data_IF_680087216836
#
_entry.id   IF_680087216836
#
_cell.length_a   1.000
_cell.length_b   1.000
_cell.length_c   1.000
_cell.angle_alpha   90.00
_cell.angle_beta   90.00
_cell.angle_gamma   90.00
#
_symmetry.space_group_name_H-M   'P 1'
#
loop_
_entity.id
_entity.type
_entity.pdbx_description
1 polymer ?
#
# COMPACT_ATOMS: atom_id res chain seq x y z
N UNK A 1 18.91 -59.43 -8.13
CA UNK A 1 17.55 -58.41 -7.63
C UNK A 1 18.64 -57.28 -7.22
N UNK A 2 19.18 -56.20 -7.76
CA UNK A 2 17.70 -55.47 -8.21
C UNK A 2 17.08 -54.28 -7.14
N UNK A 3 18.45 -53.09 -6.81
CA UNK A 3 18.21 -52.19 -5.46
C UNK A 3 18.98 -51.22 -6.14
N UNK A 4 18.63 -50.20 -7.15
CA UNK A 4 19.40 -49.01 -7.69
C UNK A 4 18.14 -47.86 -6.29
N UNK A 5 18.84 -47.46 -5.28
CA UNK A 5 18.59 -46.49 -4.62
C UNK A 5 19.02 -45.13 -5.44
N UNK A 6 18.25 -44.73 -5.98
CA UNK A 6 17.88 -43.34 -6.36
C UNK A 6 17.51 -42.30 -5.79
N UNK A 7 18.60 -41.23 -5.55
CA UNK A 7 19.07 -40.51 -4.54
C UNK A 7 17.54 -38.82 -4.58
N UNK A 8 16.18 -39.14 -4.75
CA UNK A 8 15.27 -37.73 -4.74
C UNK A 8 15.59 -36.57 -3.57
N UNK A 9 16.93 -36.02 -4.54
CA UNK A 9 17.30 -34.15 -3.76
C UNK A 9 15.77 -33.38 -3.80
N UNK A 10 15.01 -33.39 -2.78
CA UNK A 10 13.71 -32.58 -2.67
C UNK A 10 14.20 -31.19 -3.28
N UNK A 11 14.46 -30.93 -4.48
CA UNK A 11 14.46 -29.32 -4.77
C UNK A 11 13.76 -28.59 -3.88
N UNK A 12 14.01 -28.12 -2.73
CA UNK A 12 13.22 -27.17 -1.94
C UNK A 12 13.82 -25.66 -2.94
N UNK A 13 12.31 -25.16 -3.86
CA UNK A 13 12.37 -24.57 -4.64
C UNK A 13 11.62 -23.43 -3.68
N UNK A 14 12.49 -22.63 -3.21
CA UNK A 14 12.13 -21.28 -1.90
C UNK A 14 11.82 -20.79 -2.99
N UNK A 15 10.06 -20.60 -3.23
CA UNK A 15 9.29 -19.36 -3.61
C UNK A 15 9.50 -17.83 -3.04
N UNK A 16 10.77 -17.39 -3.56
CA UNK A 16 11.13 -16.00 -3.12
C UNK A 16 9.68 -15.36 -3.95
N UNK A 17 8.73 -15.45 -2.93
CA UNK A 17 7.90 -13.91 -2.82
C UNK A 17 8.71 -12.78 -3.34
N UNK A 18 8.55 -12.08 -4.67
CA UNK A 18 8.39 -10.88 -5.06
C UNK A 18 7.87 -10.04 -4.46
N UNK A 19 8.42 -9.28 -3.68
CA UNK A 19 7.41 -8.15 -3.16
C UNK A 19 8.23 -7.15 -4.33
N UNK A 20 7.16 -6.46 -4.88
CA UNK A 20 7.36 -5.73 -6.26
C UNK A 20 7.75 -4.47 -6.10
N UNK A 21 8.92 -3.92 -6.42
CA UNK A 21 9.68 -2.94 -6.32
C UNK A 21 8.97 -1.70 -6.40
N UNK A 22 8.75 -0.64 -5.64
CA UNK A 22 8.28 0.34 -5.35
C UNK A 22 8.55 1.58 -6.82
N UNK A 23 7.84 2.09 -8.00
CA UNK A 23 8.61 2.87 -8.56
C UNK A 23 8.63 4.40 -7.89
N UNK A 24 9.48 5.34 -8.13
CA UNK A 24 10.16 6.63 -7.81
C UNK A 24 8.54 7.37 -7.21
N UNK A 25 7.57 7.26 -8.53
CA UNK A 25 6.40 8.19 -7.70
C UNK A 25 5.56 8.02 -6.59
N UNK A 26 5.49 6.17 -6.66
CA UNK A 26 5.08 5.47 -5.21
C UNK A 26 5.72 6.08 -4.12
N UNK A 27 6.69 5.92 -3.95
CA UNK A 27 7.70 6.55 -2.88
C UNK A 27 7.82 7.80 -2.82
N UNK A 28 7.83 9.03 -3.68
CA UNK A 28 7.36 10.46 -3.30
C UNK A 28 6.23 10.46 -3.10
N UNK A 29 5.45 9.93 -3.65
CA UNK A 29 4.02 9.91 -3.29
C UNK A 29 3.17 9.75 -2.19
N UNK A 30 3.79 9.04 -1.19
CA UNK A 30 3.91 8.53 -0.01
C UNK A 30 4.37 9.42 0.88
N UNK A 31 5.31 10.02 0.92
CA UNK A 31 6.24 10.69 1.46
C UNK A 31 5.42 12.06 1.55
N UNK A 32 5.11 12.39 0.69
CA UNK A 32 3.90 13.73 0.26
C UNK A 32 2.92 13.74 1.42
N UNK A 33 2.54 12.16 1.12
CA UNK A 33 0.91 11.98 2.10
C UNK A 33 1.25 12.00 2.97
N UNK A 34 2.59 11.66 3.55
CA UNK A 34 2.90 11.67 4.80
C UNK A 34 3.16 12.72 5.92
N UNK A 35 3.86 13.95 5.01
CA UNK A 35 3.81 15.09 5.33
C UNK A 35 2.32 15.95 6.11
N UNK A 36 1.78 15.20 5.53
CA UNK A 36 0.05 15.69 6.53
C UNK A 36 0.46 15.44 8.29
N UNK A 37 0.30 16.65 9.52
CA UNK A 37 0.41 15.75 10.39
C UNK A 37 -0.55 14.67 11.04
N UNK A 38 -1.64 14.68 10.60
CA UNK A 38 -2.64 13.58 10.95
C UNK A 38 -2.58 12.35 10.55
N UNK A 39 -1.01 12.21 9.74
CA UNK A 39 -0.88 10.92 9.24
C UNK A 39 0.09 10.22 9.90
N UNK A 40 -0.21 9.16 10.25
CA UNK A 40 0.99 8.01 10.94
C UNK A 40 1.65 7.48 10.30
N UNK A 41 0.79 6.79 9.08
CA UNK A 41 1.82 6.01 7.95
C UNK A 41 1.22 6.08 6.63
N UNK A 42 1.79 5.92 5.91
CA UNK A 42 1.47 5.89 4.34
C UNK A 42 2.55 4.73 3.87
N UNK A 43 1.71 3.09 3.53
CA UNK A 43 2.19 2.01 2.99
C UNK A 43 1.52 1.85 1.64
N UNK A 44 2.21 1.25 0.59
CA UNK A 44 1.64 0.53 -0.06
C UNK A 44 1.03 -0.91 0.08
N UNK A 45 -0.09 -1.60 -0.34
CA UNK A 45 -0.53 -3.18 0.04
C UNK A 45 -0.02 -3.54 -1.46
N UNK A 46 -0.19 -3.07 -2.29
CA UNK A 46 0.13 -3.22 -3.86
C UNK A 46 0.51 -2.38 -4.25
N UNK A 47 1.04 -2.52 -5.58
CA UNK A 47 1.34 -1.39 -6.51
C UNK A 47 0.18 -0.61 -6.81
N UNK A 48 -0.89 -0.65 -6.94
CA UNK A 48 -2.11 -0.42 -7.28
C UNK A 48 -2.91 0.44 -5.82
N UNK A 49 -2.34 0.06 -4.69
CA UNK A 49 -3.34 0.54 -3.43
C UNK A 49 -2.12 1.29 -2.17
N UNK A 50 -2.58 2.38 -2.21
CA UNK A 50 -1.94 3.40 -1.16
C UNK A 50 -2.79 2.93 0.03
N UNK A 51 -2.25 2.85 1.37
CA UNK A 51 -3.08 2.84 2.39
C UNK A 51 -2.46 3.68 3.54
N UNK A 52 -3.30 4.74 4.13
CA UNK A 52 -2.51 5.42 4.91
C UNK A 52 -3.17 5.54 6.43
N UNK A 53 -3.20 5.83 7.25
CA UNK A 53 -3.22 5.86 8.91
C UNK A 53 -3.49 7.14 9.46
N UNK A 54 -4.69 7.37 9.76
CA UNK A 54 -4.85 9.61 10.07
C UNK A 54 -5.34 9.04 11.44
N UNK A 55 -5.18 9.87 12.37
CA UNK A 55 -5.95 10.14 13.15
C UNK A 55 -7.57 10.31 12.64
N UNK A 56 -8.37 9.92 13.58
CA UNK A 56 -9.81 10.00 13.04
C UNK A 56 -10.36 10.91 14.25
N UNK A 57 -11.37 11.83 13.60
CA UNK A 57 -12.03 13.39 14.18
C UNK A 57 -13.08 13.41 14.13
N UNK A 58 -13.83 11.80 13.70
CA UNK A 58 -15.54 11.61 13.18
C UNK A 58 -15.75 12.23 11.86
N UNK A 59 -14.72 12.69 11.10
CA UNK A 59 -15.16 13.66 9.69
C UNK A 59 -14.75 12.23 8.81
N UNK A 60 -15.53 12.08 7.35
CA UNK A 60 -15.11 12.04 6.26
C UNK A 60 -13.63 12.51 5.67
N UNK A 61 -12.60 11.16 5.36
CA UNK A 61 -11.73 11.60 4.97
C UNK A 61 -11.82 11.35 3.21
N UNK A 62 -12.64 11.09 2.44
CA UNK A 62 -12.56 11.55 0.74
C UNK A 62 -11.57 12.25 0.51
N UNK A 63 -11.91 13.72 1.03
CA UNK A 63 -11.50 14.69 0.55
C UNK A 63 -10.14 15.12 0.28
N UNK A 64 -9.93 14.29 1.56
CA UNK A 64 -8.30 14.14 1.74
C UNK A 64 -7.80 12.97 0.82
N UNK A 65 -8.04 12.10 0.77
CA UNK A 65 -7.88 11.61 -0.12
C UNK A 65 -7.97 11.98 -2.01
N UNK A 66 -8.96 12.40 -2.10
CA UNK A 66 -8.34 12.80 -3.43
C UNK A 66 -7.50 14.37 -3.59
N UNK A 67 -6.94 14.54 -2.47
CA UNK A 67 -5.92 15.29 -2.17
C UNK A 67 -4.57 14.56 -2.76
N UNK A 68 -4.39 13.57 -1.99
CA UNK A 68 -3.97 12.39 -2.43
C UNK A 68 -3.57 12.19 -3.31
N UNK A 69 -4.26 11.98 -4.51
CA UNK A 69 -4.17 11.82 -6.05
C UNK A 69 -3.77 13.19 -6.70
N UNK A 70 -3.85 13.81 -6.05
CA UNK A 70 -2.70 15.64 -6.68
C UNK A 70 -1.69 15.25 -6.25
N UNK A 71 -1.33 14.97 -5.51
CA UNK A 71 -0.25 14.51 -4.89
C UNK A 71 0.82 13.61 -5.58
N UNK A 72 0.54 12.51 -5.76
CA UNK A 72 0.88 11.43 -6.44
C UNK A 72 1.18 11.95 -7.88
N UNK A 73 0.31 12.59 -8.82
CA UNK A 73 0.19 13.27 -9.96
C UNK A 73 1.32 14.41 -10.03
N UNK A 74 2.05 14.88 -8.86
CA UNK A 74 2.74 15.77 -8.14
C UNK A 74 4.15 15.23 -8.29
N UNK A 75 3.75 13.85 -8.14
CA UNK A 75 5.18 12.70 -7.86
C UNK A 75 5.58 12.24 -9.10
N UNK A 76 4.51 12.71 -10.22
CA UNK A 76 5.29 11.78 -11.38
C UNK A 76 4.25 10.55 -11.43
N UNK A 77 3.02 10.26 -11.13
CA UNK A 77 2.28 9.29 -11.30
C UNK A 77 1.82 9.48 -12.51
N UNK A 78 2.25 8.37 -13.38
CA UNK A 78 1.84 8.18 -15.14
C UNK A 78 0.21 8.09 -15.55
N UNK A 79 -0.09 9.04 -16.38
CA UNK A 79 -1.67 9.43 -16.28
C UNK A 79 -2.16 8.17 -16.87
N UNK A 80 -3.76 7.75 -16.72
CA UNK A 80 -3.90 7.00 -16.62
C UNK A 80 -4.26 6.00 -15.86
N UNK A 81 -2.39 5.56 -15.11
CA UNK A 81 -2.33 4.60 -13.85
C UNK A 81 -3.45 4.50 -12.60
N UNK A 82 -4.20 3.94 -12.38
CA UNK A 82 -5.25 3.46 -11.77
C UNK A 82 -4.54 3.45 -10.08
N UNK A 83 -5.11 4.00 -9.33
CA UNK A 83 -4.29 4.13 -7.82
C UNK A 83 -5.70 4.11 -6.73
N UNK A 84 -6.03 2.91 -5.65
CA UNK A 84 -7.08 3.34 -4.92
C UNK A 84 -6.12 3.71 -4.08
N UNK A 85 -6.59 5.02 -3.14
CA UNK A 85 -6.68 5.20 -2.20
C UNK A 85 -7.35 5.00 -1.00
N UNK A 86 -7.08 4.59 0.32
CA UNK A 86 -7.49 4.03 1.39
C UNK A 86 -7.22 4.86 2.77
N UNK A 87 -7.86 5.70 3.54
CA UNK A 87 -7.88 5.48 4.39
C UNK A 87 -8.41 5.23 5.74
N UNK A 88 -7.23 4.48 7.21
CA UNK A 88 -7.89 3.94 8.05
C UNK A 88 -7.55 4.82 9.09
N UNK A 89 -8.53 4.64 9.90
CA UNK A 89 -8.73 4.98 11.54
C UNK A 89 -7.60 4.47 12.02
N UNK A 90 -6.15 5.29 12.69
CA UNK A 90 -5.12 4.64 13.36
C UNK A 90 -5.10 4.26 14.84
N UNK A 91 -6.58 4.37 15.29
CA UNK A 91 -6.66 4.23 16.40
C UNK A 91 -7.33 2.79 16.45
N UNK A 92 -8.41 2.29 15.32
CA UNK A 92 -8.91 1.25 15.11
C UNK A 92 -7.70 0.20 14.55
N UNK A 93 -6.92 0.49 13.83
CA UNK A 93 -5.51 -0.22 13.55
C UNK A 93 -4.81 -0.92 14.80
N UNK A 94 -4.41 -0.05 15.56
CA UNK A 94 -3.61 -0.12 17.01
C UNK A 94 -5.30 -1.18 17.75
N UNK A 95 -6.19 -1.20 17.67
CA UNK A 95 -7.00 -1.83 18.21
C UNK A 95 -7.54 -3.23 17.23
N UNK A 96 -6.98 -3.38 16.52
CA UNK A 96 -6.75 -5.10 15.36
C UNK A 96 -8.27 -4.84 14.17
N UNK A 97 -8.72 -3.41 14.05
CA UNK A 97 -9.63 -3.29 13.45
C UNK A 97 -9.49 -2.46 12.31
N UNK A 98 -10.36 -3.07 10.88
CA UNK A 98 -9.65 -2.02 9.75
C UNK A 98 -11.03 -1.16 9.46
N UNK A 99 -11.23 -0.06 10.47
CA UNK A 99 -12.26 1.15 9.97
C UNK A 99 -11.71 2.23 8.84
N UNK A 100 -12.36 2.09 7.57
CA UNK A 100 -11.82 3.05 6.71
C UNK A 100 -13.06 4.29 7.05
N UNK A 101 -12.08 5.45 6.72
CA UNK A 101 -12.37 6.56 6.97
C UNK A 101 -12.55 7.67 6.04
N UNK A 102 -11.27 7.03 4.76
CA UNK A 102 -11.52 7.68 3.60
C UNK A 102 -11.08 6.63 2.48
N UNK A 103 -11.74 7.14 1.08
CA UNK A 103 -11.34 6.70 0.38
C UNK A 103 -11.61 7.57 -1.20
N UNK A 104 -10.20 7.17 -1.91
CA UNK A 104 -10.59 7.95 -3.67
C UNK A 104 -10.00 7.18 -4.49
N UNK A 105 -10.22 7.20 -5.96
CA UNK A 105 -9.75 6.17 -6.76
C UNK A 105 -8.97 7.01 -7.85
N UNK A 106 -7.88 7.36 -8.08
CA UNK A 106 -7.00 7.75 -8.78
C UNK A 106 -7.01 7.92 -10.19
N UNK A 107 -7.78 8.21 -11.36
CA UNK A 107 -7.56 7.69 -12.48
C UNK A 107 -6.86 9.19 -13.66
#
# INVERSE_FOLDING_TARGET
MKYLIAAALLAMTSTTGMATELEPWQIKGAELAKAEPTIYDAYWNQNISLWLSMVDDGSSRNGYAEVVCRLLTDAGRPQGEFVAIRVYSYSSIRNGELNQIGKAICQ
#
